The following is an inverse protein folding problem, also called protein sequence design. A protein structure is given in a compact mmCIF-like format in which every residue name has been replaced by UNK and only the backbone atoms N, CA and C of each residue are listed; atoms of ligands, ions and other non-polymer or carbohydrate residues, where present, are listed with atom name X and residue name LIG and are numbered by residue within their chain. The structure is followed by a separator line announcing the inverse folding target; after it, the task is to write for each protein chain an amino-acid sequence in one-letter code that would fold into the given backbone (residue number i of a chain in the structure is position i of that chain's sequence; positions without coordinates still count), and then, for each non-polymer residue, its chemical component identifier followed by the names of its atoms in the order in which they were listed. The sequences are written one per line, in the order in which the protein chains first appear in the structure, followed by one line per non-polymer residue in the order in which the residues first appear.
data_IF_254870422584
#
_entry.id   IF_254870422584
#
_cell.length_a   1.000
_cell.length_b   1.000
_cell.length_c   1.000
_cell.angle_alpha   90.00
_cell.angle_beta   90.00
_cell.angle_gamma   90.00
#
_symmetry.space_group_name_H-M   'P 1'
#
loop_
_entity.id
_entity.type
_entity.pdbx_description
1 polymer ?
#
# COMPACT_ATOMS: atom_id res chain seq x y z
N UNK A 1 -11.14 -21.43 -11.12
CA UNK A 1 -10.96 -20.16 -10.34
C UNK A 1 -10.30 -18.49 -10.58
N UNK A 2 -10.87 -17.26 -10.98
CA UNK A 2 -11.06 -16.12 -10.64
C UNK A 2 -11.81 -15.83 -11.83
N UNK A 3 -13.13 -16.31 -11.57
CA UNK A 3 -14.48 -15.62 -12.64
C UNK A 3 -14.85 -14.42 -11.81
N UNK A 4 -14.53 -14.11 -10.49
CA UNK A 4 -14.88 -13.12 -9.88
C UNK A 4 -14.48 -11.40 -9.85
N UNK A 5 -13.48 -11.34 -10.22
CA UNK A 5 -12.89 -10.10 -11.19
C UNK A 5 -13.38 -9.48 -12.12
N UNK A 6 -13.77 -7.92 -12.75
CA UNK A 6 -14.43 -7.64 -13.80
C UNK A 6 -13.62 -8.31 -14.75
N UNK A 7 -14.31 -8.93 -15.94
CA UNK A 7 -13.56 -9.61 -16.64
C UNK A 7 -12.67 -8.85 -17.60
N UNK A 8 -13.35 -7.53 -18.42
CA UNK A 8 -12.86 -6.16 -18.40
C UNK A 8 -11.86 -5.81 -17.68
N UNK A 9 -11.57 -5.77 -16.34
CA UNK A 9 -10.76 -5.33 -15.70
C UNK A 9 -9.03 -6.24 -15.07
N UNK A 10 -8.08 -5.75 -15.55
CA UNK A 10 -6.79 -6.27 -14.88
C UNK A 10 -7.05 -6.60 -13.41
N UNK A 11 -6.52 -7.46 -12.84
CA UNK A 11 -6.23 -7.45 -11.64
C UNK A 11 -4.80 -6.61 -10.99
N UNK A 12 -5.03 -5.58 -11.31
CA UNK A 12 -3.98 -4.59 -10.80
C UNK A 12 -4.87 -3.40 -10.23
N UNK A 13 -3.75 -2.84 -9.03
CA UNK A 13 -4.25 -1.92 -8.51
C UNK A 13 -3.01 -0.91 -8.45
N UNK A 14 -2.87 0.57 -8.06
CA UNK A 14 -1.95 1.17 -8.39
C UNK A 14 -1.98 2.68 -7.75
N UNK A 15 -1.21 3.53 -6.96
CA UNK A 15 -1.54 4.76 -5.80
C UNK A 15 -0.25 5.35 -6.72
N UNK A 16 -0.62 6.26 -7.30
CA UNK A 16 0.25 7.64 -7.92
C UNK A 16 0.48 8.72 -6.86
N UNK A 17 1.45 9.58 -7.11
CA UNK A 17 1.96 10.38 -6.67
C UNK A 17 2.01 11.67 -7.54
N UNK A 18 1.40 13.09 -6.93
CA UNK A 18 1.95 14.30 -7.42
C UNK A 18 3.98 14.37 -7.90
N UNK A 19 3.43 14.58 -9.27
CA UNK A 19 5.11 14.08 -9.72
C UNK A 19 6.61 15.17 -9.04
N UNK A 20 6.01 16.30 -8.30
CA UNK A 20 7.03 17.27 -8.26
C UNK A 20 7.20 16.59 -6.69
N UNK A 21 6.34 16.48 -6.08
CA UNK A 21 6.38 15.88 -4.88
C UNK A 21 7.04 13.91 -4.54
N UNK A 22 6.74 13.70 -5.38
CA UNK A 22 7.66 12.37 -5.98
C UNK A 22 9.33 11.81 -5.91
N UNK A 23 9.58 13.69 -6.52
CA UNK A 23 10.96 13.64 -6.76
C UNK A 23 11.80 14.28 -5.60
N UNK A 24 10.76 15.49 -4.44
CA UNK A 24 11.33 15.68 -3.60
C UNK A 24 11.13 13.96 -2.57
N UNK A 25 10.32 13.42 -2.12
CA UNK A 25 10.38 12.66 -1.39
C UNK A 25 11.06 11.44 -1.90
N UNK A 26 11.90 10.89 -2.87
CA UNK A 26 12.69 9.98 -3.58
C UNK A 26 14.17 10.79 -2.72
N UNK A 27 13.90 12.06 -3.17
CA UNK A 27 15.60 13.10 -2.80
C UNK A 27 15.92 12.44 -1.32
N UNK A 28 14.59 13.01 -0.63
CA UNK A 28 15.06 13.12 1.05
C UNK A 28 14.90 11.48 1.50
N UNK A 29 13.93 10.50 0.89
CA UNK A 29 14.30 8.74 1.35
C UNK A 29 15.59 8.68 1.11
N UNK A 30 16.26 8.60 -0.23
CA UNK A 30 17.56 8.16 -0.48
C UNK A 30 18.53 8.71 0.26
N UNK A 31 18.20 10.14 1.09
CA UNK A 31 19.26 10.39 1.63
C UNK A 31 18.87 10.30 2.89
N UNK A 32 18.25 10.13 3.32
CA UNK A 32 17.55 9.35 4.76
C UNK A 32 18.26 8.60 4.94
N UNK A 33 18.11 7.68 4.45
CA UNK A 33 18.64 5.53 4.43
C UNK A 33 19.91 6.10 4.59
N UNK A 34 20.14 6.72 3.48
CA UNK A 34 21.83 6.32 3.30
C UNK A 34 22.61 7.18 4.28
N UNK A 35 22.13 8.46 5.30
CA UNK A 35 22.86 8.93 6.30
C UNK A 35 22.92 7.50 7.48
N UNK A 36 21.63 6.89 7.42
CA UNK A 36 21.99 5.85 7.94
C UNK A 36 23.53 4.99 8.90
N UNK A 37 23.67 4.57 7.17
CA UNK A 37 25.45 3.97 7.41
C UNK A 37 26.44 4.79 7.88
N UNK A 38 26.18 6.05 7.43
CA UNK A 38 27.77 7.02 8.27
C UNK A 38 28.07 6.70 10.15
N UNK A 39 27.04 5.86 10.42
CA UNK A 39 27.42 5.43 11.88
C UNK A 39 28.65 4.38 11.77
N UNK A 40 29.16 4.08 10.53
CA UNK A 40 30.20 3.35 10.27
C UNK A 40 31.16 4.11 9.87
N UNK A 41 32.42 3.77 10.10
CA UNK A 41 34.18 4.86 10.13
C UNK A 41 34.07 4.73 8.56
N UNK A 42 33.94 3.72 7.77
CA UNK A 42 34.18 4.19 6.23
C UNK A 42 32.87 3.00 4.99
N UNK A 43 33.14 3.39 3.91
CA UNK A 43 31.87 2.78 3.14
C UNK A 43 32.02 1.27 2.81
N UNK A 44 33.34 0.74 2.74
CA UNK A 44 33.85 -0.46 3.34
C UNK A 44 33.00 -1.44 4.55
N UNK A 45 33.15 -0.65 5.68
CA UNK A 45 32.76 -1.03 6.89
C UNK A 45 30.89 -0.96 6.59
N UNK A 46 30.49 -0.40 5.82
CA UNK A 46 29.15 -0.16 5.89
C UNK A 46 28.49 -1.31 4.46
N UNK A 47 29.46 -1.34 3.69
CA UNK A 47 28.59 -2.11 2.92
C UNK A 47 29.07 -3.44 3.26
N UNK A 48 29.85 -4.24 4.28
CA UNK A 48 30.01 -5.54 4.69
C UNK A 48 29.10 -5.41 5.33
N UNK A 49 28.73 -4.85 6.36
CA UNK A 49 27.87 -5.13 7.59
C UNK A 49 26.62 -4.98 6.36
N UNK A 50 26.03 -4.41 5.73
CA UNK A 50 24.83 -4.34 4.77
C UNK A 50 24.47 -5.88 4.92
N UNK A 51 25.76 -6.25 3.73
CA UNK A 51 25.71 -7.65 3.29
C UNK A 51 25.31 -8.88 4.17
N UNK A 52 26.20 -8.72 5.56
CA UNK A 52 26.27 -9.75 6.14
C UNK A 52 24.32 -9.45 6.71
N UNK A 53 24.22 -8.51 7.15
CA UNK A 53 22.81 -8.20 8.14
C UNK A 53 21.86 -8.59 6.73
N UNK A 54 22.10 -8.79 5.56
CA UNK A 54 21.07 -8.53 4.52
C UNK A 54 20.95 -10.60 4.47
N UNK A 55 22.18 -11.04 4.44
CA UNK A 55 22.42 -12.68 4.54
C UNK A 55 21.49 -13.64 5.96
N UNK A 56 21.43 -12.84 6.54
CA UNK A 56 20.82 -13.12 7.93
C UNK A 56 19.38 -13.43 8.44
N UNK A 57 18.94 -11.87 7.92
CA UNK A 57 17.22 -11.70 8.07
C UNK A 57 17.03 -12.15 6.77
N UNK A 58 15.93 -13.44 6.81
CA UNK A 58 15.11 -13.46 5.78
C UNK A 58 14.33 -12.23 5.62
N UNK A 59 14.11 -11.14 6.22
CA UNK A 59 13.39 -10.00 5.74
C UNK A 59 14.17 -9.08 4.69
N UNK A 60 12.98 -8.58 3.66
CA UNK A 60 13.47 -7.55 2.74
C UNK A 60 13.83 -6.77 3.07
N UNK A 61 14.90 -6.24 2.62
CA UNK A 61 15.50 -4.58 3.13
C UNK A 61 15.05 -3.55 2.07
N UNK A 62 15.12 -2.45 2.39
CA UNK A 62 15.08 -1.26 1.61
C UNK A 62 16.09 -1.73 0.31
N UNK A 63 17.41 -2.29 0.97
CA UNK A 63 18.72 -1.79 -0.54
C UNK A 63 17.64 -3.01 -1.15
N UNK A 64 17.24 -3.92 -1.12
CA UNK A 64 16.30 -5.28 -1.96
C UNK A 64 15.20 -4.74 -3.46
N UNK A 65 14.81 -3.27 -3.00
CA UNK A 65 13.53 -3.12 -3.31
C UNK A 65 13.52 -1.89 -4.46
N UNK A 66 13.01 -2.07 -5.37
CA UNK A 66 13.02 -0.73 -6.20
C UNK A 66 12.11 0.84 -6.56
N UNK A 67 12.62 1.68 -6.22
CA UNK A 67 13.80 1.90 -6.54
C UNK A 67 15.54 2.13 -5.80
N UNK A 68 15.01 1.92 -4.66
CA UNK A 68 15.96 2.08 -3.73
C UNK A 68 17.24 1.09 -3.56
N UNK A 69 17.45 -0.32 -4.12
CA UNK A 69 18.52 -0.60 -4.23
C UNK A 69 19.83 0.14 -5.33
N UNK A 70 19.14 0.59 -6.06
CA UNK A 70 20.13 2.11 -6.65
C UNK A 70 20.70 3.09 -6.09
N UNK A 71 19.39 4.08 -5.24
CA UNK A 71 19.26 5.30 -4.94
C UNK A 71 20.14 5.75 -3.68
N UNK A 72 19.57 4.21 -2.98
CA UNK A 72 20.23 4.64 -1.62
C UNK A 72 22.00 4.47 -1.31
N UNK A 73 22.20 3.11 -2.08
CA UNK A 73 23.71 3.27 -2.60
C UNK A 73 24.47 4.56 -2.96
N UNK A 74 23.77 4.70 -3.96
CA UNK A 74 24.29 5.93 -4.92
C UNK A 74 24.84 7.00 -3.46
N UNK A 75 23.44 7.34 -2.86
CA UNK A 75 23.57 8.54 -2.09
C UNK A 75 24.32 8.13 -0.97
N UNK A 76 25.00 6.81 -0.40
CA UNK A 76 25.31 6.50 0.52
C UNK A 76 26.98 6.70 0.50
N UNK A 77 27.21 6.57 -1.01
CA UNK A 77 28.99 6.64 -1.93
C UNK A 77 29.10 7.77 -1.76
N UNK A 78 28.08 8.77 -2.00
CA UNK A 78 27.90 10.55 -1.85
C UNK A 78 28.29 11.04 -0.29
N UNK A 79 27.43 10.77 0.62
CA UNK A 79 27.44 11.09 2.02
C UNK A 79 28.53 10.86 1.97
N UNK A 80 29.43 9.44 2.40
CA UNK A 80 30.73 9.42 2.66
C UNK A 80 31.68 10.17 1.98
N UNK A 81 31.79 9.68 0.66
CA UNK A 81 33.05 11.15 0.00
C UNK A 81 32.85 12.38 0.33
N UNK A 82 31.56 12.99 0.60
CA UNK A 82 31.87 14.46 0.99
C UNK A 82 32.13 14.38 2.70
N UNK A 83 31.23 13.31 3.62
CA UNK A 83 32.01 13.38 4.94
C UNK A 83 33.85 13.29 4.78
N UNK A 84 33.96 12.57 4.08
CA UNK A 84 35.75 11.72 4.18
C UNK A 84 36.45 13.30 3.92
N UNK A 85 35.94 14.23 2.50
CA UNK A 85 36.44 15.77 1.72
C UNK A 85 36.65 16.30 3.12
N UNK A 86 35.35 16.84 3.90
CA UNK A 86 35.49 17.45 5.18
C UNK A 86 36.53 17.22 5.97
N UNK A 87 36.36 15.42 6.17
CA UNK A 87 37.55 14.97 7.70
C UNK A 87 39.10 15.56 6.57
N UNK A 88 39.26 15.70 5.45
CA UNK A 88 40.65 15.56 5.00
C UNK A 88 40.82 17.08 5.06
N UNK A 89 40.08 18.26 5.28
CA UNK A 89 40.02 19.64 5.06
C UNK A 89 40.38 20.00 5.73
N UNK A 90 40.16 19.43 7.35
CA UNK A 90 40.64 19.96 8.76
C UNK A 90 39.59 20.80 9.59
N UNK A 91 37.95 20.37 8.35
CA UNK A 91 37.11 21.16 8.81
C UNK A 91 36.43 20.26 9.89
N UNK A 92 36.40 20.42 10.95
CA UNK A 92 35.46 19.83 12.04
C UNK A 92 33.73 19.58 11.72
N UNK A 93 32.86 19.60 12.29
CA UNK A 93 31.35 19.75 12.17
C UNK A 93 31.52 21.24 12.34
N UNK A 94 32.14 21.82 11.13
CA UNK A 94 31.79 23.18 11.22
C UNK A 94 30.21 23.48 10.78
N UNK A 95 30.05 24.36 11.55
CA UNK A 95 28.47 24.85 11.05
C UNK A 95 28.23 25.60 10.32
N UNK A 96 28.45 24.86 9.02
CA UNK A 96 27.49 25.30 7.78
C UNK A 96 26.17 25.79 8.18
N UNK A 97 26.03 26.88 8.01
CA UNK A 97 24.70 27.94 8.30
C UNK A 97 24.02 27.61 6.79
N UNK A 98 23.87 26.69 6.18
CA UNK A 98 22.72 27.26 5.33
C UNK A 98 21.12 26.94 5.92
N UNK A 99 20.82 27.85 5.43
CA UNK A 99 19.29 28.24 4.94
C UNK A 99 18.48 27.42 4.67
N UNK A 100 18.76 26.84 3.34
CA UNK A 100 18.37 25.96 2.40
C UNK A 100 18.85 24.26 2.55
N UNK A 101 17.43 24.25 3.18
CA UNK A 101 17.99 22.41 3.29
C UNK A 101 18.02 21.13 2.03
N UNK A 102 17.82 21.70 0.49
CA UNK A 102 18.22 21.45 -0.47
C UNK A 102 19.57 21.93 -1.20
N UNK A 103 20.01 22.96 -0.21
CA UNK A 103 21.05 23.28 -0.65
C UNK A 103 22.55 23.46 0.29
N UNK A 104 23.13 22.26 0.39
CA UNK A 104 23.72 21.93 1.34
C UNK A 104 24.80 21.26 0.98
N UNK A 105 25.93 21.86 0.06
CA UNK A 105 26.47 20.94 -0.80
C UNK A 105 27.70 20.32 0.14
N UNK A 106 28.19 20.93 1.06
CA UNK A 106 29.24 20.61 1.93
C UNK A 106 28.97 19.15 2.80
N UNK A 107 27.55 18.81 2.75
CA UNK A 107 27.24 17.91 3.73
C UNK A 107 26.04 16.99 2.91
N UNK A 108 25.40 17.18 2.20
CA UNK A 108 24.23 16.22 1.13
C UNK A 108 24.70 16.72 -0.71
N UNK A 109 24.19 16.09 -1.25
CA UNK A 109 24.32 16.20 -3.07
C UNK A 109 23.10 17.40 -2.41
N UNK A 110 23.24 18.60 -3.23
CA UNK A 110 22.18 19.87 -3.79
C UNK A 110 20.89 18.72 -4.58
N UNK A 111 20.21 19.32 -4.04
CA UNK A 111 18.58 19.01 -5.09
C UNK A 111 19.30 19.57 -6.47
N UNK A 112 19.18 20.57 -7.26
CA UNK A 112 19.67 20.63 -8.96
C UNK A 112 20.86 19.69 -9.23
N UNK A 113 21.56 19.66 -7.97
CA UNK A 113 23.10 18.31 -8.61
C UNK A 113 22.29 17.37 -8.75
N UNK A 114 21.40 16.42 -8.20
CA UNK A 114 20.58 15.57 -7.87
C UNK A 114 19.41 15.17 -9.37
N UNK A 115 18.49 16.11 -9.63
CA UNK A 115 17.60 15.50 -10.87
C UNK A 115 18.54 15.93 -11.66
N UNK A 116 19.65 16.64 -12.45
CA UNK A 116 20.38 16.49 -13.41
C UNK A 116 21.56 14.83 -13.89
N UNK A 117 21.69 14.74 -12.60
CA UNK A 117 22.34 13.33 -12.42
C UNK A 117 22.33 12.37 -13.13
N UNK A 118 22.86 11.32 -14.14
CA UNK A 118 22.76 10.07 -14.99
C UNK A 118 21.49 9.42 -14.31
N UNK A 119 21.83 8.84 -12.89
CA UNK A 119 20.96 8.04 -12.13
C UNK A 119 19.21 8.76 -11.95
N UNK A 120 19.22 9.90 -11.44
CA UNK A 120 18.19 10.43 -10.86
C UNK A 120 16.93 10.25 -12.93
N UNK A 121 17.87 10.86 -13.89
CA UNK A 121 17.47 10.65 -15.27
C UNK A 121 16.96 9.57 -15.61
N UNK A 122 17.56 7.94 -15.17
CA UNK A 122 17.37 6.73 -15.19
C UNK A 122 16.41 6.37 -14.60
N UNK A 123 16.02 6.84 -13.27
CA UNK A 123 15.15 6.07 -12.19
C UNK A 123 14.43 6.89 -11.69
N UNK A 124 13.91 8.38 -11.70
CA UNK A 124 13.32 9.09 -10.97
C UNK A 124 12.34 9.68 -12.32
N UNK A 125 13.11 9.99 -13.31
CA UNK A 125 12.01 10.93 -14.42
C UNK A 125 11.25 10.38 -15.05
N UNK A 126 9.82 10.69 -14.89
CA UNK A 126 8.98 9.61 -16.01
C UNK A 126 8.41 8.53 -14.87
N UNK A 127 9.23 8.65 -13.88
CA UNK A 127 9.42 7.03 -13.50
C UNK A 127 7.71 6.47 -13.18
N UNK A 128 6.59 6.81 -12.75
CA UNK A 128 5.32 6.72 -12.43
C UNK A 128 4.95 6.05 -14.18
N UNK A 129 5.07 6.96 -15.27
CA UNK A 129 4.68 6.89 -16.25
C UNK A 129 5.36 5.34 -16.66
N UNK A 130 6.45 5.34 -16.60
CA UNK A 130 7.74 4.07 -17.15
C UNK A 130 7.14 2.80 -16.09
N UNK A 131 6.64 3.31 -14.86
CA UNK A 131 6.41 2.03 -13.84
C UNK A 131 4.84 1.56 -14.70
N UNK A 132 4.18 2.30 -14.79
CA UNK A 132 2.80 1.66 -15.68
C UNK A 132 3.08 1.37 -16.94
N UNK A 133 3.40 1.72 -17.42
CA UNK A 133 3.92 1.08 -18.69
C UNK A 133 4.79 -0.10 -19.17
N UNK A 134 5.42 -0.75 -17.80
CA UNK A 134 6.36 -1.93 -17.57
C UNK A 134 7.87 -1.75 -18.28
N UNK A 135 8.13 -0.40 -18.32
CA UNK A 135 9.30 0.17 -19.08
C UNK A 135 10.53 0.69 -18.27
N UNK A 136 10.35 0.07 -16.71
CA UNK A 136 11.46 0.72 -15.73
C UNK A 136 12.88 0.29 -16.25
N UNK A 137 13.75 0.56 -15.23
CA UNK A 137 15.09 -0.02 -15.44
C UNK A 137 15.17 -1.16 -14.72
N UNK A 138 14.08 -2.04 -13.79
CA UNK A 138 13.47 -3.28 -13.14
C UNK A 138 12.96 -4.17 -13.95
N UNK A 139 12.61 -3.61 -15.20
CA UNK A 139 11.80 -4.44 -16.06
C UNK A 139 12.27 -5.87 -16.86
N UNK A 140 11.76 -6.86 -16.64
CA UNK A 140 12.33 -8.51 -17.03
C UNK A 140 12.29 -8.46 -18.36
N UNK A 141 12.19 -7.42 -19.44
CA UNK A 141 12.16 -7.92 -20.76
C UNK A 141 13.56 -7.09 -21.14
N UNK A 142 14.38 -7.57 -22.22
CA UNK A 142 14.95 -6.35 -22.28
C UNK A 142 14.99 -5.34 -23.94
N UNK A 143 13.92 -5.54 -24.47
CA UNK A 143 13.40 -4.70 -25.13
C UNK A 143 12.69 -3.14 -24.50
N UNK A 144 12.39 -3.86 -22.97
CA UNK A 144 11.82 -2.97 -22.38
C UNK A 144 12.58 -1.81 -22.02
N UNK A 145 13.97 -2.33 -21.92
CA UNK A 145 15.61 -1.32 -21.49
C UNK A 145 15.67 -0.30 -22.74
N UNK A 146 15.33 -0.82 -24.02
CA UNK A 146 15.67 -0.38 -25.15
C UNK A 146 15.01 0.62 -25.84
N UNK A 147 13.36 0.00 -25.70
CA UNK A 147 12.49 0.86 -25.71
C UNK A 147 12.67 2.56 -24.77
N UNK A 148 12.83 2.28 -23.34
CA UNK A 148 13.46 3.20 -21.90
C UNK A 148 14.03 3.97 -22.90
N UNK A 149 15.74 3.38 -23.15
CA UNK A 149 17.00 4.44 -23.62
C UNK A 149 16.40 5.34 -25.23
N UNK A 150 15.17 4.81 -25.63
CA UNK A 150 15.06 5.60 -26.51
C UNK A 150 14.20 7.18 -26.58
N UNK A 151 13.11 6.62 -25.89
CA UNK A 151 12.36 7.47 -25.20
C UNK A 151 12.83 8.72 -24.41
N UNK A 152 13.91 8.10 -23.88
CA UNK A 152 15.20 9.13 -22.88
C UNK A 152 15.84 10.04 -24.10
N UNK A 153 15.86 9.50 -24.87
CA UNK A 153 17.12 10.17 -26.32
C UNK A 153 16.05 11.03 -26.89
N UNK A 154 14.73 9.97 -27.65
CA UNK A 154 13.61 11.41 -28.14
C UNK A 154 12.39 11.38 -27.48
N UNK A 155 12.82 12.39 -26.45
CA UNK A 155 11.18 12.92 -25.76
C UNK A 155 9.91 13.13 -26.65
N UNK A 156 9.85 13.19 -27.83
CA UNK A 156 8.76 12.92 -28.67
C UNK A 156 8.15 11.29 -28.41
N UNK A 157 9.02 10.46 -28.05
CA UNK A 157 8.48 9.50 -28.26
C UNK A 157 7.76 9.27 -26.60
N UNK A 158 7.63 9.92 -26.04
CA UNK A 158 7.38 9.96 -24.95
C UNK A 158 5.50 9.72 -24.70
N UNK A 159 5.14 10.57 -25.55
CA UNK A 159 3.91 10.67 -25.88
C UNK A 159 3.36 9.15 -26.04
N UNK A 160 3.87 8.32 -26.88
CA UNK A 160 3.41 6.43 -27.13
C UNK A 160 3.61 5.85 -25.97
N UNK A 161 4.50 6.39 -24.87
CA UNK A 161 4.85 5.44 -23.81
C UNK A 161 3.32 5.85 -22.79
N UNK A 162 3.10 7.02 -22.98
CA UNK A 162 2.35 7.98 -21.97
C UNK A 162 0.67 7.41 -22.25
N UNK A 163 0.09 7.73 -23.59
CA UNK A 163 -0.71 6.80 -23.72
C UNK A 163 -0.54 5.32 -23.90
N UNK A 164 0.05 4.45 -23.40
CA UNK A 164 0.38 2.92 -23.23
C UNK A 164 -0.39 3.01 -21.67
N UNK A 165 0.55 3.85 -21.24
CA UNK A 165 0.26 3.68 -19.15
C UNK A 165 -1.22 4.44 -19.30
N UNK A 166 -1.71 5.66 -19.76
CA UNK A 166 -3.36 5.97 -19.83
C UNK A 166 -4.08 4.55 -19.78
N UNK A 167 -4.10 3.95 -20.98
CA UNK A 167 -4.77 2.77 -21.19
C UNK A 167 -4.76 1.78 -20.23
N UNK A 168 -3.46 1.42 -19.89
CA UNK A 168 -3.38 0.74 -18.69
C UNK A 168 -4.11 1.17 -17.46
N UNK A 169 -4.02 2.18 -17.07
CA UNK A 169 -4.76 2.92 -15.88
C UNK A 169 -5.84 2.48 -15.63
N UNK A 170 -6.90 2.76 -16.97
CA UNK A 170 -8.00 2.48 -17.29
C UNK A 170 -8.63 1.47 -16.96
N UNK A 171 -7.53 -0.04 -17.60
CA UNK A 171 -8.01 -1.29 -17.28
C UNK A 171 -7.69 -1.52 -15.66
N UNK A 172 -6.71 -0.85 -14.73
CA UNK A 172 -6.58 -1.37 -13.53
C UNK A 172 -7.86 -1.41 -12.57
N UNK A 173 -8.23 -2.36 -12.07
CA UNK A 173 -9.08 -2.51 -10.41
C UNK A 173 -9.56 -1.11 -9.55
N UNK A 174 -8.01 -0.75 -8.96
CA UNK A 174 -7.84 0.62 -8.79
C UNK A 174 -6.57 1.58 -8.65
N UNK A 175 -6.83 2.81 -8.54
CA UNK A 175 -6.04 3.92 -8.98
C UNK A 175 -6.37 4.59 -8.00
N UNK A 176 -5.64 5.03 -7.08
CA UNK A 176 -5.26 6.02 -5.73
C UNK A 176 -4.40 6.94 -5.69
N UNK A 177 -4.52 7.61 -5.21
CA UNK A 177 -3.90 8.97 -4.65
C UNK A 177 -2.84 9.07 -3.40
N UNK A 178 -1.76 9.51 -3.80
CA UNK A 178 -0.81 9.52 -2.53
C UNK A 178 -1.67 10.79 -1.84
N UNK A 179 -1.99 12.04 -1.89
CA UNK A 179 -2.07 12.83 -1.32
C UNK A 179 -2.98 13.04 -0.94
N UNK A 180 -4.17 12.17 -1.12
CA UNK A 180 -5.62 11.44 -0.50
C UNK A 180 -5.42 10.11 -0.19
N UNK A 181 -4.67 10.27 0.34
CA UNK A 181 -3.94 8.17 1.01
C UNK A 181 -5.40 8.18 1.86
N UNK A 182 -6.15 8.93 2.90
CA UNK A 182 -6.55 7.99 4.08
C UNK A 182 -7.68 7.65 3.04
N UNK A 183 -8.51 8.34 2.24
CA UNK A 183 -9.92 8.74 1.06
C UNK A 183 -9.02 7.19 0.59
N UNK A 184 -7.74 7.24 -0.44
CA UNK A 184 -7.61 6.06 -1.23
C UNK A 184 -7.60 4.76 -0.41
N UNK A 185 -7.19 4.95 0.50
CA UNK A 185 -7.27 3.54 1.65
C UNK A 185 -8.47 3.03 1.46
N UNK A 186 -9.49 3.82 2.12
CA UNK A 186 -10.99 3.84 2.42
C UNK A 186 -12.46 3.55 0.90
N UNK A 187 -11.60 4.25 -0.43
CA UNK A 187 -11.94 3.57 -1.33
C UNK A 187 -11.27 2.15 -1.78
N UNK A 188 -10.17 1.89 -1.45
CA UNK A 188 -9.78 0.55 -1.68
C UNK A 188 -10.14 -0.66 -0.91
N UNK A 189 -10.70 -0.39 0.33
CA UNK A 189 -11.13 -0.99 1.48
C UNK A 189 -12.82 -1.60 0.56
N UNK A 190 -13.63 -0.41 0.73
CA UNK A 190 -14.76 -0.42 -0.43
C UNK A 190 -14.77 -1.34 -1.31
N UNK A 191 -13.84 -1.27 -2.34
CA UNK A 191 -14.03 -1.77 -3.44
C UNK A 191 -13.04 -3.47 -3.69
N UNK A 192 -12.02 -3.18 -3.08
CA UNK A 192 -11.24 -4.66 -3.74
C UNK A 192 -11.22 -5.14 -1.56
N UNK A 193 -11.72 -4.84 -1.09
CA UNK A 193 -11.66 -5.32 0.27
C UNK A 193 -12.44 -5.84 0.31
N UNK A 194 -13.94 -5.38 0.74
CA UNK A 194 -14.99 -5.68 0.59
C UNK A 194 -15.55 -7.39 -0.49
N UNK A 195 -15.24 -6.96 -1.53
CA UNK A 195 -14.92 -8.35 -2.53
C UNK A 195 -13.77 -9.22 -1.70
N UNK A 196 -12.86 -9.29 -1.45
CA UNK A 196 -12.01 -10.43 -0.87
C UNK A 196 -12.77 -10.91 0.40
N UNK A 197 -13.18 -10.28 1.45
CA UNK A 197 -13.72 -10.81 2.36
C UNK A 197 -14.96 -11.28 1.97
N UNK A 198 -15.78 -10.60 0.85
CA UNK A 198 -17.17 -11.84 0.73
C UNK A 198 -16.80 -12.96 0.04
N UNK A 199 -15.63 -13.18 -0.41
CA UNK A 199 -15.04 -14.49 -1.67
C UNK A 199 -14.52 -15.41 -0.27
N UNK A 200 -13.70 -14.98 1.05
CA UNK A 200 -13.53 -15.69 2.02
C UNK A 200 -14.58 -15.97 2.68
N UNK A 201 -15.51 -15.68 3.60
CA UNK A 201 -16.81 -15.87 3.75
C UNK A 201 -17.17 -16.85 2.78
N UNK A 202 -17.23 -16.92 1.55
CA UNK A 202 -18.05 -17.66 0.65
C UNK A 202 -17.41 -18.95 1.03
N UNK A 203 -15.97 -19.27 0.66
CA UNK A 203 -15.11 -20.06 0.69
C UNK A 203 -15.09 -20.56 2.12
N UNK A 204 -15.38 -20.28 3.36
CA UNK A 204 -15.35 -20.85 4.70
C UNK A 204 -16.70 -21.05 5.14
N UNK A 205 -17.65 -20.95 3.94
CA UNK A 205 -18.97 -21.91 4.02
C UNK A 205 -18.97 -23.00 3.39
N UNK A 206 -17.88 -22.76 2.13
CA UNK A 206 -18.10 -24.28 1.27
C UNK A 206 -17.25 -24.97 1.93
N UNK A 207 -16.39 -25.23 2.79
CA UNK A 207 -15.43 -25.82 3.58
C UNK A 207 -16.10 -26.94 4.83
N UNK A 208 -17.64 -25.98 4.77
CA UNK A 208 -18.61 -26.95 6.04
C UNK A 208 -19.00 -27.93 5.18
N UNK A 209 -19.11 -28.14 3.85
CA UNK A 209 -19.85 -29.06 3.04
C UNK A 209 -18.87 -30.21 2.87
N UNK A 210 -17.58 -30.44 3.02
CA UNK A 210 -16.92 -31.33 2.38
C UNK A 210 -15.85 -31.99 3.63
N UNK A 211 -16.27 -31.93 5.12
CA UNK A 211 -15.97 -32.20 6.21
C UNK A 211 -16.77 -34.07 6.54
N UNK A 212 -16.87 -34.52 6.26
CA UNK A 212 -17.10 -36.05 6.48
C UNK A 212 -17.09 -36.89 4.95
N UNK A 213 -15.32 -37.32 5.20
CA UNK A 213 -15.52 -38.98 4.77
C UNK A 213 -13.81 -39.12 5.19
N UNK A 214 -13.45 -40.15 5.81
CA UNK A 214 -11.88 -39.99 6.08
C UNK A 214 -11.09 -40.56 5.26
N UNK A 215 -9.63 -40.21 5.19
CA UNK A 215 -8.58 -41.18 5.13
C UNK A 215 -7.59 -40.60 5.93
N UNK A 216 -7.00 -41.05 6.56
CA UNK A 216 -5.16 -40.89 6.90
C UNK A 216 -4.21 -40.79 5.39
N UNK A 217 -3.33 -40.66 5.37
CA UNK A 217 -1.84 -40.60 4.86
C UNK A 217 -1.02 -39.53 5.35
N UNK A 218 -0.06 -39.60 6.30
CA UNK A 218 1.24 -38.87 6.65
C UNK A 218 1.97 -38.72 5.32
N UNK A 219 2.71 -38.08 5.46
CA UNK A 219 4.55 -37.79 4.67
C UNK A 219 5.26 -37.10 5.60
N UNK A 220 5.96 -37.51 6.02
CA UNK A 220 7.23 -37.14 7.15
C UNK A 220 7.79 -36.41 5.85
N UNK A 221 9.04 -35.30 6.48
CA UNK A 221 10.47 -35.30 6.45
C UNK A 221 11.20 -34.06 6.96
N UNK A 222 12.46 -33.96 7.55
CA UNK A 222 13.10 -34.02 8.93
C UNK A 222 13.33 -33.00 9.17
N UNK A 223 13.31 -32.29 10.81
CA UNK A 223 13.98 -31.25 11.42
C UNK A 223 16.17 -31.73 11.11
N UNK A 224 16.48 -30.76 10.91
CA UNK A 224 17.89 -30.92 11.40
C UNK A 224 18.58 -29.91 12.67
N UNK A 225 18.78 -30.28 13.35
CA UNK A 225 19.91 -30.45 14.45
C UNK A 225 20.39 -28.44 14.37
N UNK A 226 20.53 -28.49 16.34
CA UNK A 226 21.41 -27.01 17.10
C UNK A 226 22.32 -27.72 16.55
N UNK A 227 23.05 -26.29 16.74
CA UNK A 227 24.60 -26.61 17.49
C UNK A 227 24.96 -25.35 18.60
N UNK A 228 24.82 -25.72 19.43
CA UNK A 228 25.10 -24.14 20.59
C UNK A 228 27.01 -24.19 20.52
N UNK A 229 27.10 -22.50 20.42
CA UNK A 229 28.33 -22.14 21.98
C UNK A 229 28.93 -21.02 21.71
N UNK A 230 28.43 -19.97 22.69
CA UNK A 230 28.81 -18.86 23.85
C UNK A 230 29.73 -17.51 23.15
N UNK A 231 28.91 -16.81 22.87
CA UNK A 231 29.11 -15.62 23.92
C UNK A 231 30.63 -15.00 23.65
N UNK A 232 30.22 -13.58 22.75
CA UNK A 232 30.61 -12.06 23.77
C UNK A 232 30.07 -11.03 23.11
N UNK A 233 29.52 -10.76 23.85
CA UNK A 233 28.94 -9.15 23.75
C UNK A 233 29.68 -7.82 23.45
N UNK A 234 29.21 -7.26 22.74
CA UNK A 234 28.80 -5.62 22.56
C UNK A 234 27.82 -4.99 22.21
N UNK A 235 27.16 -4.20 22.89
CA UNK A 235 25.89 -3.69 22.71
C UNK A 235 25.69 -2.77 21.42
N UNK A 236 24.78 -2.58 20.75
CA UNK A 236 24.16 -1.79 19.85
C UNK A 236 22.55 -1.95 19.21
N UNK A 237 21.59 -1.32 20.55
CA UNK A 237 20.23 -1.66 20.80
C UNK A 237 19.57 -1.33 19.39
N UNK A 238 20.03 -2.22 18.38
CA UNK A 238 18.86 -2.34 17.05
C UNK A 238 17.87 -2.87 17.68
N UNK A 239 16.43 -1.82 18.39
CA UNK A 239 15.33 -2.48 17.98
C UNK A 239 14.86 -3.57 16.60
N UNK A 240 15.00 -4.82 17.07
CA UNK A 240 14.22 -5.69 16.25
C UNK A 240 13.15 -4.94 15.61
N UNK A 241 12.87 -4.93 14.55
CA UNK A 241 11.52 -4.58 13.91
C UNK A 241 10.41 -5.92 14.26
N UNK A 242 9.73 -5.84 15.01
CA UNK A 242 8.80 -7.36 15.62
C UNK A 242 8.83 -7.99 14.35
N UNK A 243 8.97 -8.91 14.69
CA UNK A 243 8.75 -10.66 13.81
C UNK A 243 7.58 -10.11 13.11
N UNK A 244 7.99 -9.42 11.85
CA UNK A 244 6.54 -9.81 10.95
C UNK A 244 5.75 -11.27 11.04
N UNK A 245 4.76 -11.31 11.57
CA UNK A 245 4.22 -13.08 12.06
C UNK A 245 4.96 -13.96 11.14
N UNK A 246 5.33 -14.70 12.08
CA UNK A 246 5.62 -16.24 11.37
C UNK A 246 4.17 -16.33 10.56
N UNK A 247 4.15 -17.10 9.85
CA UNK A 247 2.32 -17.77 9.02
C UNK A 247 2.00 -18.51 9.62
N UNK A 248 2.40 -18.94 11.08
CA UNK A 248 1.98 -20.26 12.14
C UNK A 248 1.52 -19.50 13.13
N UNK A 249 1.39 -18.30 13.34
CA UNK A 249 0.39 -17.78 15.09
C UNK A 249 -0.14 -16.75 14.19
N UNK A 250 -1.55 -17.03 13.01
CA UNK A 250 -2.27 -16.17 13.01
C UNK A 250 -3.23 -16.99 12.91
N UNK A 251 -3.93 -17.48 14.30
CA UNK A 251 -4.90 -18.26 14.35
C UNK A 251 -6.21 -17.13 14.16
N UNK A 252 -6.32 -16.78 13.01
CA UNK A 252 -7.37 -15.85 12.64
C UNK A 252 -8.76 -16.02 13.42
N UNK A 253 -9.08 -15.84 14.21
CA UNK A 253 -10.39 -15.58 15.05
C UNK A 253 -11.01 -15.47 13.59
N UNK A 254 -12.32 -16.13 13.49
CA UNK A 254 -13.33 -16.02 12.90
C UNK A 254 -14.12 -14.88 13.28
N UNK A 255 -13.38 -13.49 13.31
CA UNK A 255 -14.02 -12.46 13.09
C UNK A 255 -14.81 -11.97 12.07
N UNK A 256 -16.10 -11.58 11.58
CA UNK A 256 -16.56 -11.06 10.37
C UNK A 256 -15.98 -10.12 10.32
N UNK A 257 -14.96 -9.57 9.17
CA UNK A 257 -13.79 -8.88 8.71
C UNK A 257 -15.10 -7.94 7.99
N UNK A 258 -14.97 -6.65 8.14
CA UNK A 258 -15.54 -5.92 7.39
C UNK A 258 -14.79 -4.77 6.89
N UNK A 259 -15.22 -3.78 6.15
CA UNK A 259 -14.00 -3.24 5.17
C UNK A 259 -13.89 -1.94 6.24
N UNK A 260 -14.84 -1.99 7.10
CA UNK A 260 -14.56 -0.72 8.68
C UNK A 260 -14.03 -0.99 9.72
N UNK A 261 -13.87 -2.61 9.73
CA UNK A 261 -12.63 -2.92 10.47
C UNK A 261 -11.57 -3.17 9.75
N UNK A 262 -11.68 -3.35 8.94
CA UNK A 262 -9.90 -3.58 7.85
C UNK A 262 -9.54 -1.68 7.97
N UNK A 263 -10.09 -1.18 7.66
CA UNK A 263 -10.19 0.34 8.10
C UNK A 263 -9.28 0.70 9.75
N UNK A 264 -9.89 0.40 10.14
CA UNK A 264 -9.47 0.71 11.85
C UNK A 264 -7.85 -0.15 12.30
N UNK A 265 -7.77 -1.27 11.41
CA UNK A 265 -6.63 -2.33 11.63
C UNK A 265 -5.67 -1.06 10.85
N UNK A 266 -6.03 -0.86 9.69
CA UNK A 266 -5.01 -0.18 8.54
C UNK A 266 -4.82 1.39 9.48
N UNK A 267 -5.46 2.14 10.15
CA UNK A 267 -5.48 3.21 10.68
C UNK A 267 -4.56 3.36 12.32
N UNK A 268 -4.75 1.93 13.09
CA UNK A 268 -3.55 1.55 13.55
C UNK A 268 -2.25 1.40 13.05
N UNK A 269 -2.35 0.74 12.37
CA UNK A 269 -0.93 0.18 11.92
C UNK A 269 -0.23 1.41 10.85
N UNK A 270 -0.64 2.14 10.64
CA UNK A 270 -0.31 3.18 9.74
C UNK A 270 0.33 3.88 11.04
N UNK A 271 -0.44 4.21 12.04
CA UNK A 271 -0.24 5.29 12.85
C UNK A 271 1.31 4.84 13.73
N UNK A 272 1.14 3.72 13.99
CA UNK A 272 2.28 2.62 14.74
C UNK A 272 3.70 2.81 13.68
N UNK A 273 3.30 2.58 12.17
CA UNK A 273 4.58 2.75 11.33
C UNK A 273 5.24 4.06 11.08
N UNK A 274 4.60 5.55 11.30
CA UNK A 274 4.67 6.62 11.34
C UNK A 274 5.85 6.96 12.09
N UNK A 275 5.32 6.57 13.68
CA UNK A 275 6.42 6.63 14.87
C UNK A 275 7.55 6.01 15.14
N UNK A 276 7.89 5.08 14.11
CA UNK A 276 9.02 4.48 13.81
C UNK A 276 9.71 5.04 13.04
N UNK A 277 9.09 5.44 11.68
CA UNK A 277 9.79 5.88 10.82
C UNK A 277 10.12 7.54 11.17
N UNK A 278 9.13 8.18 12.08
CA UNK A 278 9.72 9.64 12.39
C UNK A 278 11.10 9.55 13.30
N UNK A 279 11.45 8.45 14.35
CA UNK A 279 12.48 8.41 15.04
C UNK A 279 13.22 8.04 14.31
N UNK A 280 13.47 6.92 13.30
CA UNK A 280 14.64 7.05 12.37
C UNK A 280 14.98 7.88 11.68
N UNK A 281 14.09 8.80 11.02
CA UNK A 281 14.25 9.65 10.45
C UNK A 281 15.24 11.01 11.15
N UNK A 282 14.52 11.19 12.35
CA UNK A 282 15.31 12.00 13.46
C UNK A 282 16.57 11.66 13.61
N UNK A 283 17.20 10.45 14.09
CA UNK A 283 18.10 10.20 14.11
C UNK A 283 19.12 9.89 12.88
N UNK A 284 18.70 9.88 11.86
CA UNK A 284 19.62 9.98 10.69
C UNK A 284 19.92 11.53 10.21
N UNK A 285 18.71 12.26 10.02
CA UNK A 285 19.30 13.88 9.92
C UNK A 285 20.33 13.95 11.21
N UNK A 286 20.10 14.04 12.20
CA UNK A 286 20.99 14.61 13.15
C UNK A 286 22.61 13.77 12.57
N UNK A 287 22.68 13.39 11.73
CA UNK A 287 24.25 12.96 11.06
C UNK A 287 24.46 14.17 10.05
N UNK A 288 23.34 14.04 9.00
CA UNK A 288 23.63 15.08 8.05
C UNK A 288 23.21 16.28 8.76
N UNK A 289 23.54 16.96 9.57
CA UNK A 289 23.19 18.26 9.59
C UNK A 289 23.97 19.16 9.18
N UNK A 290 23.30 19.86 8.74
CA UNK A 290 22.19 21.32 8.89
C UNK A 290 20.86 21.03 8.34
N UNK A 291 21.17 20.08 7.29
CA UNK A 291 20.04 19.59 6.18
C UNK A 291 19.09 18.70 7.16
N UNK A 292 18.16 19.71 6.90
CA UNK A 292 16.43 19.10 7.60
C UNK A 292 15.04 19.03 6.40
N UNK A 293 14.90 18.32 6.13
CA UNK A 293 13.83 18.20 4.74
C UNK A 293 12.70 18.33 5.86
N UNK A 294 11.78 19.46 5.51
CA UNK A 294 10.69 19.61 5.72
C UNK A 294 9.34 20.45 4.39
N UNK A 295 8.08 20.09 4.69
CA UNK A 295 7.01 20.57 3.66
C UNK A 295 7.21 22.29 3.57
N UNK A 296 8.17 23.02 4.86
CA UNK A 296 8.03 24.12 4.91
C UNK A 296 8.82 24.51 3.94
N UNK A 297 10.28 23.46 3.99
CA UNK A 297 11.57 23.43 3.71
C UNK A 297 11.15 23.52 2.00
N UNK A 298 10.56 22.66 1.71
CA UNK A 298 9.81 22.83 0.11
C UNK A 298 9.71 24.01 -0.34
N UNK A 299 9.08 24.29 -0.09
CA UNK A 299 8.22 26.30 -0.11
C UNK A 299 9.63 27.45 -0.59
N UNK A 300 10.54 26.74 -0.19
CA UNK A 300 11.55 27.38 0.01
C UNK A 300 12.97 27.48 -1.16
N UNK A 301 12.18 26.29 -2.15
CA UNK A 301 13.12 26.12 -3.36
C UNK A 301 12.86 27.05 -4.07
N UNK A 302 13.72 27.38 -4.74
CA UNK A 302 13.58 28.12 -5.96
C UNK A 302 12.66 27.78 -6.94
N UNK A 303 11.78 28.48 -7.37
CA UNK A 303 10.58 28.47 -8.32
C UNK A 303 11.31 27.55 -10.33
N UNK A 304 12.70 28.07 -10.20
CA UNK A 304 13.22 27.43 -11.44
C UNK A 304 12.83 26.33 -11.51
N UNK A 305 13.72 25.57 -10.72
CA UNK A 305 13.78 24.48 -10.09
C UNK A 305 12.92 23.61 -9.67
N UNK A 306 11.60 24.13 -9.28
CA UNK A 306 10.37 23.61 -9.34
C UNK A 306 9.49 23.39 -10.91
N UNK A 307 10.02 24.02 -11.60
CA UNK A 307 9.65 23.99 -13.15
C UNK A 307 10.94 22.71 -13.73
N UNK A 308 11.86 23.04 -13.19
CA UNK A 308 12.97 22.33 -14.10
C UNK A 308 12.59 20.61 -13.87
N UNK A 309 11.73 20.62 -12.73
CA UNK A 309 11.64 19.51 -12.07
C UNK A 309 10.19 18.91 -12.83
N UNK A 310 9.68 19.70 -12.59
CA UNK A 310 8.14 19.80 -13.65
C UNK A 310 8.91 19.36 -14.97
N UNK A 311 9.49 19.69 -15.78
CA UNK A 311 9.68 19.53 -16.92
C UNK A 311 10.38 18.35 -17.40
N UNK A 312 11.64 18.17 -16.58
CA UNK A 312 11.87 16.39 -16.63
C UNK A 312 10.90 15.76 -16.11
N UNK A 313 9.40 15.67 -15.68
CA UNK A 313 8.39 15.05 -15.41
C UNK A 313 7.45 15.27 -16.42
N UNK A 314 7.62 15.51 -17.63
CA UNK A 314 6.11 15.99 -18.37
C UNK A 314 5.38 15.16 -18.09
N UNK A 315 5.50 13.87 -18.79
CA UNK A 315 4.79 12.69 -18.81
C UNK A 315 3.97 12.20 -17.38
N UNK A 316 4.68 12.16 -16.22
CA UNK A 316 3.73 12.03 -15.07
C UNK A 316 3.74 12.63 -14.87
N UNK A 317 3.22 14.29 -14.83
CA UNK A 317 2.37 15.27 -15.17
C UNK A 317 1.21 15.25 -15.67
N UNK A 318 1.11 14.82 -16.88
CA UNK A 318 -0.40 14.43 -17.38
C UNK A 318 -0.81 13.26 -17.22
N UNK A 319 0.36 12.02 -16.87
CA UNK A 319 -0.84 10.82 -16.05
C UNK A 319 -1.17 10.82 -14.72
N UNK A 320 -0.45 11.99 -14.13
CA UNK A 320 -1.53 11.91 -12.77
C UNK A 320 -2.48 12.71 -12.96
N UNK A 321 -2.56 14.03 -13.86
CA UNK A 321 -3.83 14.61 -13.82
C UNK A 321 -4.94 13.63 -14.68
N UNK A 322 -4.11 12.74 -15.77
CA UNK A 322 -5.36 11.88 -15.99
C UNK A 322 -5.82 10.57 -14.85
N UNK A 323 -5.15 10.14 -13.81
CA UNK A 323 -5.13 9.15 -12.61
C UNK A 323 -6.46 10.09 -11.63
N UNK A 324 -5.77 11.47 -11.59
CA UNK A 324 -7.17 11.93 -10.83
C UNK A 324 -8.27 11.93 -11.25
N UNK A 325 -8.05 12.28 -12.89
CA UNK A 325 -9.84 12.21 -13.03
C UNK A 325 -10.57 10.82 -12.74
N UNK A 326 -9.25 9.81 -13.07
CA UNK A 326 -9.80 8.15 -12.71
C UNK A 326 -10.88 8.24 -11.37
N UNK A 327 -9.72 8.86 -10.03
CA UNK A 327 -9.76 8.96 -8.98
C UNK A 327 -11.15 9.55 -8.50
N UNK A 328 -11.10 10.75 -9.24
CA UNK A 328 -12.91 11.43 -9.03
C UNK A 328 -13.78 10.70 -9.68
N UNK A 329 -14.15 9.58 -10.24
CA UNK A 329 -15.08 8.83 -11.25
C UNK A 329 -15.44 7.86 -10.02
N UNK A 330 -14.24 7.36 -10.12
CA UNK A 330 -14.16 5.66 -8.60
C UNK A 330 -14.59 6.58 -7.75
N UNK A 331 -14.14 7.66 -6.91
CA UNK A 331 -14.83 8.63 -5.71
C UNK A 331 -16.47 8.36 -5.59
N UNK A 332 -17.11 9.11 -7.02
CA UNK A 332 -18.33 9.52 -7.16
C UNK A 332 -19.24 8.33 -7.22
N UNK A 333 -18.59 7.28 -7.95
CA UNK A 333 -19.45 5.88 -8.29
C UNK A 333 -19.67 5.42 -6.50
N UNK A 334 -18.04 5.41 -5.50
CA UNK A 334 -18.61 4.51 -4.42
C UNK A 334 -19.46 5.38 -3.66
N UNK A 335 -19.46 6.67 -3.43
CA UNK A 335 -20.43 7.65 -2.98
C UNK A 335 -21.99 7.40 -3.88
N UNK A 336 -22.23 7.58 -4.75
CA UNK A 336 -23.17 6.83 -5.18
C UNK A 336 -23.98 5.48 -4.90
N UNK A 337 -23.35 4.88 -4.72
CA UNK A 337 -23.44 3.03 -4.35
C UNK A 337 -23.83 3.08 -2.70
N UNK A 338 -22.80 4.18 -1.86
CA UNK A 338 -22.66 4.00 -0.55
C UNK A 338 -24.55 4.60 -0.38
N UNK A 339 -25.08 5.88 -0.97
CA UNK A 339 -26.40 6.68 -0.82
C UNK A 339 -27.52 5.39 -1.55
N UNK A 340 -27.36 4.45 -2.48
CA UNK A 340 -27.62 3.74 -3.14
C UNK A 340 -28.62 2.73 -1.87
N UNK A 341 -27.17 2.19 -1.69
CA UNK A 341 -27.59 1.20 -0.25
C UNK A 341 -28.38 1.38 1.16
N UNK A 342 -28.10 2.69 1.40
CA UNK A 342 -29.28 3.24 2.55
C UNK A 342 -30.68 3.50 2.10
N UNK A 343 -30.88 3.70 0.92
CA UNK A 343 -31.90 3.88 0.36
C UNK A 343 -32.72 2.92 0.25
N UNK A 344 -32.26 1.92 0.07
CA UNK A 344 -32.59 0.47 -0.34
C UNK A 344 -32.94 -0.07 1.13
N UNK A 345 -31.96 -0.12 2.03
CA UNK A 345 -32.23 -0.34 3.28
C UNK A 345 -33.35 0.61 4.13
N UNK A 346 -33.63 1.94 4.09
CA UNK A 346 -34.49 2.77 4.58
C UNK A 346 -35.89 2.20 3.68
N UNK A 347 -35.80 1.45 2.32
CA UNK A 347 -37.11 1.33 2.20
C UNK A 347 -37.68 -0.25 2.13
N UNK A 348 -36.74 -0.89 2.91
CA UNK A 348 -36.90 -2.58 3.40
C UNK A 348 -37.21 -2.21 4.89
N UNK A 349 -36.95 -1.16 5.76
CA UNK A 349 -37.41 -0.97 6.79
C UNK A 349 -38.66 -0.38 6.90
N UNK A 350 -39.05 0.81 6.18
CA UNK A 350 -40.24 1.32 6.17
C UNK A 350 -41.26 0.28 5.09
N UNK A 351 -41.17 -0.80 4.48
CA UNK A 351 -41.64 -2.18 3.67
C UNK A 351 -42.47 -2.71 5.44
N UNK A 352 -40.80 -3.33 6.24
CA UNK A 352 -41.51 -4.07 7.48
C UNK A 352 -41.97 -3.10 8.32
N UNK A 353 -42.26 -2.11 8.74
CA UNK A 353 -43.02 -0.92 9.33
C UNK A 353 -44.69 -1.05 8.88
N UNK A 354 -44.96 -1.17 7.57
CA UNK A 354 -46.43 -1.35 6.99
C UNK A 354 -46.80 -2.23 6.97
N UNK A 355 -45.90 -3.64 6.85
CA UNK A 355 -46.83 -4.88 7.14
C UNK A 355 -47.28 -5.01 8.21
N UNK A 356 -48.49 -4.99 8.58
CA UNK A 356 -48.76 -4.79 10.22
C UNK A 356 -48.83 -6.32 10.36
N UNK A 357 -48.23 -6.76 11.58
CA UNK A 357 -48.13 -8.14 11.85
C UNK A 357 -49.41 -8.15 12.74
N UNK A 358 -50.35 -7.31 13.50
CA UNK A 358 -51.45 -7.69 13.64
C UNK A 358 -52.57 -7.62 12.88
N UNK A 359 -52.50 -7.45 11.87
CA UNK A 359 -53.80 -7.47 10.80
C UNK A 359 -53.49 -9.46 9.82
N UNK A 360 -52.61 -9.47 10.52
CA UNK A 360 -51.63 -11.10 10.13
C UNK A 360 -52.23 -12.25 11.00
N UNK A 361 -52.07 -11.26 12.02
CA UNK A 361 -52.82 -12.25 13.49
C UNK A 361 -53.93 -12.41 13.60
N UNK A 362 -54.43 -11.16 13.36
CA UNK A 362 -56.22 -11.51 13.03
C UNK A 362 -56.78 -11.97 11.90
N UNK A 363 -56.39 -12.22 11.14
CA UNK A 363 -56.66 -13.27 9.94
C UNK A 363 -56.75 -14.32 9.94
N UNK A 364 -55.35 -14.82 10.63
CA UNK A 364 -54.73 -16.39 11.11
C UNK A 364 -55.75 -16.60 12.84
N UNK A 365 -55.96 -15.79 13.70
CA UNK A 365 -57.24 -15.74 14.75
C UNK A 365 -58.32 -16.31 13.89
N UNK A 366 -59.04 -15.69 13.08
CA UNK A 366 -60.42 -15.71 12.31
C UNK A 366 -60.46 -17.13 11.54
N UNK A 367 -59.23 -17.30 11.26
CA UNK A 367 -59.53 -18.45 10.37
C UNK A 367 -59.20 -19.92 11.14
N UNK A 368 -58.68 -20.31 12.19
CA UNK A 368 -58.52 -20.90 13.10
C UNK A 368 -59.53 -20.73 13.88
N UNK A 369 -60.38 -20.10 14.64
CA UNK A 369 -61.65 -19.81 15.29
C UNK A 369 -63.14 -20.34 14.00
N UNK A 370 -63.20 -20.34 12.92
CA UNK A 370 -63.76 -20.88 11.76
C UNK A 370 -63.74 -22.32 11.81
N UNK A 371 -62.11 -22.92 11.62
CA UNK A 371 -61.84 -24.07 11.91
C UNK A 371 -62.03 -24.71 13.38
N UNK A 372 -62.36 -23.96 14.31
CA UNK A 372 -63.43 -24.71 15.80
C UNK A 372 -64.44 -24.81 15.75
N UNK A 373 -65.15 -24.01 15.12
CA UNK A 373 -66.80 -23.96 14.87
C UNK A 373 -66.90 -25.21 14.28
N UNK A 374 -66.37 -25.04 12.48
CA UNK A 374 -67.20 -26.51 11.95
C UNK A 374 -66.35 -27.93 12.77
N UNK A 375 -64.97 -27.68 13.00
CA UNK A 375 -64.77 -29.11 14.39
C UNK A 375 -66.18 -29.39 14.89
N UNK A 376 -66.23 -28.08 16.01
CA UNK A 376 -67.29 -28.46 16.61
C UNK A 376 -68.74 -28.92 16.09
N UNK A 377 -69.47 -27.97 15.46
CA UNK A 377 -70.67 -28.38 14.36
C UNK A 377 -70.34 -29.91 13.75
N UNK A 378 -69.31 -30.50 13.09
CA UNK A 378 -69.19 -31.42 12.59
C UNK A 378 -69.44 -32.73 14.01
N UNK A 379 -68.68 -32.21 14.78
CA UNK A 379 -68.59 -33.51 16.54
C UNK A 379 -70.18 -33.08 16.87
N UNK A 380 -71.01 -32.34 16.74
CA UNK A 380 -72.25 -32.11 17.55
C UNK A 380 -72.81 -32.82 16.41
N UNK A 381 -72.63 -32.66 15.19
CA UNK A 381 -73.05 -33.58 13.95
C UNK A 381 -73.19 -35.11 14.56
N UNK A 382 -72.45 -35.65 14.85
CA UNK A 382 -71.91 -36.91 15.25
C UNK A 382 -72.30 -37.44 16.53
N UNK A 383 -72.50 -36.50 17.96
CA UNK A 383 -73.12 -37.06 18.43
C UNK A 383 -74.91 -37.06 18.62
N UNK A 384 -75.43 -36.76 17.50
CA UNK A 384 -76.87 -36.75 17.48
C UNK A 384 -77.08 -37.45 16.19
N UNK A 385 -76.54 -38.77 15.83
CA UNK A 385 -76.39 -39.61 15.31
C UNK A 385 -76.47 -40.97 16.20
N UNK A 386 -76.17 -40.68 17.05
CA UNK A 386 -76.30 -41.98 18.17
C UNK A 386 -77.67 -41.86 18.96
N UNK A 387 -78.49 -42.30 18.31
CA UNK A 387 -79.90 -43.31 18.96
C UNK A 387 -80.97 -43.68 17.81
N UNK A 388 -80.58 -44.78 17.90
CA UNK A 388 -81.12 -46.13 18.19
C UNK A 388 -80.79 -47.30 18.57
#
# INVERSE_FOLDING_TARGET
MMSKLPREKTSVVTILRNPVDRVFSTYEFSVEVAARFLVHPNLTSATRMAGRLRSKTKAVSTLDIWPWKYLVPWMREDLFARRDARKRQGQGPTYIKSNDSYDVEGIVMPLHEYINDPIARDIIHNGATFQVAGLTNNSCLAESHEVRRCVLKHQILGEYVLEVAKKRLDGMLYVGLTENHRESATMFANVVGAQVISQFTALGSSTKFVADNNSEQHSSFPDGEESEISDHQNSSTYQQPRKILSAENVEAKKENMTAGKLMEAYETCISSLRKTQALRRTASLKRISPANFTKEARRQVPERLLQEITSLNSLDVELYKYAQDIFAKQHRHMLQKLAGAVRQENMFNNAYGAFSWEVLSFAISIVFLLLFIFLFINARRRTSKLKI
#
